data_IF_105727223231
#
_entry.id   IF_105727223231
#
_cell.length_a   1.000
_cell.length_b   1.000
_cell.length_c   1.000
_cell.angle_alpha   90.00
_cell.angle_beta   90.00
_cell.angle_gamma   90.00
#
_symmetry.space_group_name_H-M   'P 1'
#
loop_
_entity.id
_entity.type
_entity.pdbx_description
1 polymer ?
#
# COMPACT_ATOMS: atom_id res chain seq x y z
N UNK A 1 1.05 34.06 5.20
CA UNK A 1 0.31 32.45 4.50
C UNK A 1 -0.58 32.26 5.37
N UNK A 2 -2.32 32.02 5.14
CA UNK A 2 -2.74 31.54 5.46
C UNK A 2 -3.08 30.42 6.23
N UNK A 3 -3.28 29.94 7.35
CA UNK A 3 -3.30 28.87 8.05
C UNK A 3 -3.97 27.45 7.23
N UNK A 4 -3.01 26.62 6.87
CA UNK A 4 -4.03 25.50 6.60
C UNK A 4 -5.14 25.04 6.75
N UNK A 5 -5.89 24.86 7.75
CA UNK A 5 -6.98 25.11 8.59
C UNK A 5 -7.87 26.35 8.46
N UNK A 6 -8.90 26.34 8.73
CA UNK A 6 -10.13 27.25 9.35
C UNK A 6 -9.85 27.19 10.86
N UNK A 7 -9.83 26.44 11.40
CA UNK A 7 -9.79 26.67 12.95
C UNK A 7 -8.65 25.70 13.36
N UNK A 8 -8.20 25.94 13.80
CA UNK A 8 -6.80 25.83 14.76
C UNK A 8 -7.04 25.99 16.41
N UNK A 9 -7.71 26.52 16.90
CA UNK A 9 -8.11 26.21 18.46
C UNK A 9 -7.75 25.68 19.46
N UNK A 10 -7.55 23.99 18.92
CA UNK A 10 -7.09 23.06 19.62
C UNK A 10 -5.19 22.73 19.12
N UNK A 11 -4.83 23.81 18.68
CA UNK A 11 -3.79 23.82 18.76
C UNK A 11 -2.98 24.73 19.16
N UNK A 12 -3.16 25.64 20.73
CA UNK A 12 -2.87 26.74 21.28
C UNK A 12 -2.22 26.10 22.34
N UNK A 13 -2.04 24.83 23.16
CA UNK A 13 -1.00 24.20 23.51
C UNK A 13 -1.87 25.08 25.06
N UNK A 14 -0.44 25.77 26.05
CA UNK A 14 -0.47 26.46 26.79
C UNK A 14 -0.70 27.62 26.45
N UNK A 15 -0.69 28.24 25.24
CA UNK A 15 -0.85 29.50 24.93
C UNK A 15 0.70 30.42 25.24
N UNK A 16 1.59 30.12 25.59
CA UNK A 16 2.73 30.51 25.59
C UNK A 16 3.86 31.13 24.28
N UNK A 17 4.37 31.88 24.24
CA UNK A 17 5.04 32.47 23.37
C UNK A 17 6.41 31.47 23.25
N UNK A 18 6.71 31.30 21.86
CA UNK A 18 7.89 30.56 21.30
C UNK A 18 8.87 31.17 21.52
N UNK A 19 10.41 30.47 21.39
CA UNK A 19 12.18 31.43 21.99
C UNK A 19 11.67 32.34 20.83
N UNK A 20 11.08 32.66 19.43
CA UNK A 20 11.45 33.66 18.95
C UNK A 20 10.01 35.01 18.93
N UNK A 21 9.37 34.37 20.36
CA UNK A 21 8.48 35.46 21.05
C UNK A 21 7.13 35.86 20.13
N UNK A 22 7.03 34.34 19.03
CA UNK A 22 5.96 34.28 17.94
C UNK A 22 4.48 33.40 19.72
N UNK A 23 3.19 33.92 19.25
CA UNK A 23 2.36 33.48 19.48
C UNK A 23 1.62 32.38 18.34
N UNK A 24 0.82 31.49 18.47
CA UNK A 24 0.31 30.21 17.19
C UNK A 24 0.22 30.86 15.99
N UNK A 25 -0.90 32.21 15.69
CA UNK A 25 -1.10 32.87 14.94
C UNK A 25 0.14 33.40 14.02
N UNK A 26 0.90 34.09 14.93
CA UNK A 26 1.83 34.63 14.12
C UNK A 26 3.16 33.86 13.54
N UNK A 27 3.36 32.95 14.44
CA UNK A 27 3.79 31.94 13.67
C UNK A 27 3.17 30.86 12.04
N UNK A 28 2.29 30.79 12.35
CA UNK A 28 1.52 29.85 11.18
C UNK A 28 1.34 31.26 9.80
N UNK A 29 1.09 32.35 10.10
CA UNK A 29 1.36 33.46 9.39
C UNK A 29 2.95 33.81 8.54
N UNK A 30 4.04 32.89 9.44
CA UNK A 30 5.39 33.26 9.18
C UNK A 30 5.55 31.69 8.74
N UNK A 31 5.02 31.12 8.69
CA UNK A 31 5.35 29.66 8.56
C UNK A 31 5.50 29.41 6.90
N UNK A 32 6.69 28.90 6.11
CA UNK A 32 6.77 28.36 5.16
C UNK A 32 6.97 27.20 4.83
N UNK A 33 5.69 26.67 4.28
CA UNK A 33 5.30 25.19 4.43
C UNK A 33 6.17 24.57 2.67
N UNK A 34 6.77 25.22 1.91
CA UNK A 34 7.97 24.95 0.88
C UNK A 34 9.37 24.90 1.89
N UNK A 35 9.75 25.15 2.87
CA UNK A 35 10.90 24.99 3.36
C UNK A 35 11.73 23.78 3.33
N UNK A 36 10.83 22.66 3.43
CA UNK A 36 11.07 21.25 3.14
C UNK A 36 10.52 20.75 1.86
N UNK A 37 11.77 19.79 1.22
CA UNK A 37 10.59 18.84 0.42
C UNK A 37 9.55 18.11 0.72
N UNK A 38 8.40 17.82 0.26
CA UNK A 38 7.27 17.27 0.58
C UNK A 38 7.07 15.97 -0.38
N UNK A 39 6.85 14.59 -0.15
CA UNK A 39 6.52 13.87 -0.57
C UNK A 39 5.07 13.89 -0.54
N UNK A 40 4.84 13.03 -2.04
CA UNK A 40 3.48 13.16 -2.80
C UNK A 40 2.49 11.44 -1.95
N UNK A 41 1.54 11.37 -1.52
CA UNK A 41 1.26 10.67 -0.84
C UNK A 41 0.06 10.28 -1.70
N UNK A 42 0.08 8.32 -1.84
CA UNK A 42 -0.82 7.95 -2.76
C UNK A 42 -1.13 6.85 -1.55
N UNK A 43 -2.45 6.20 -2.19
CA UNK A 43 -2.98 5.30 -1.89
C UNK A 43 -3.31 3.81 -2.13
N UNK A 44 -2.99 2.40 -2.44
CA UNK A 44 -2.99 1.26 -3.01
C UNK A 44 -4.55 0.46 -2.15
N UNK A 45 -5.20 -0.10 -2.58
CA UNK A 45 -6.16 -0.74 -2.23
C UNK A 45 -6.43 -2.20 -2.69
N UNK A 46 -5.65 -2.93 -1.58
CA UNK A 46 -6.33 -4.83 -2.04
C UNK A 46 -7.45 -4.67 -1.80
N UNK A 47 -8.29 -5.22 -2.74
CA UNK A 47 -9.60 -5.82 -2.35
C UNK A 47 -9.87 -7.00 -3.00
N UNK A 48 -9.97 -8.04 -2.03
CA UNK A 48 -10.00 -9.63 -2.19
C UNK A 48 -11.38 -10.09 -2.48
N UNK A 49 -11.82 -10.82 -2.83
CA UNK A 49 -13.22 -11.85 -3.54
C UNK A 49 -12.67 -12.83 -3.07
N UNK A 50 -14.23 -13.55 -2.50
CA UNK A 50 -13.88 -15.15 -2.16
C UNK A 50 -15.14 -15.82 -2.44
N UNK A 51 -15.40 -16.61 -2.60
CA UNK A 51 -17.03 -17.74 -3.11
C UNK A 51 -17.34 -18.25 -1.97
N UNK A 52 -18.86 -18.24 -2.22
CA UNK A 52 -19.41 -19.19 -0.98
C UNK A 52 -19.78 -17.96 0.11
N UNK A 53 -20.38 -18.66 1.43
CA UNK A 53 -20.94 -17.95 2.51
C UNK A 53 -20.06 -17.20 3.49
N UNK A 54 -18.52 -17.53 3.59
CA UNK A 54 -17.90 -17.00 4.69
C UNK A 54 -16.10 -17.71 3.38
N UNK A 55 -15.21 -16.67 3.97
CA UNK A 55 -13.42 -16.56 3.68
C UNK A 55 -12.75 -17.48 5.15
N UNK A 56 -12.81 -18.38 4.75
CA UNK A 56 -12.11 -19.40 5.61
C UNK A 56 -10.85 -20.00 5.14
N UNK A 57 -11.03 -20.04 4.04
CA UNK A 57 -9.41 -20.06 3.15
C UNK A 57 -8.36 -18.84 2.23
N UNK A 58 -7.03 -18.46 2.31
CA UNK A 58 -6.72 -18.17 1.28
C UNK A 58 -6.61 -18.71 -0.35
N UNK A 59 -7.12 -20.01 -0.09
CA UNK A 59 -7.55 -20.65 -1.72
C UNK A 59 -8.72 -20.21 -2.42
N UNK A 60 -8.43 -19.97 -3.54
CA UNK A 60 -9.56 -19.48 -4.18
C UNK A 60 -9.90 -18.24 -4.29
N UNK A 61 -9.29 -17.42 -3.68
CA UNK A 61 -9.45 -15.52 -3.65
C UNK A 61 -8.97 -15.67 -5.06
N UNK A 62 -9.75 -14.19 -5.25
CA UNK A 62 -9.07 -13.31 -6.56
C UNK A 62 -9.15 -11.96 -5.85
N UNK A 63 -8.03 -11.10 -6.37
CA UNK A 63 -7.81 -9.87 -6.14
C UNK A 63 -8.47 -8.76 -6.91
N UNK A 64 -8.88 -7.53 -6.91
CA UNK A 64 -9.51 -6.47 -8.14
C UNK A 64 -7.87 -6.06 -8.57
N UNK A 65 -8.19 -5.86 -10.30
CA UNK A 65 -6.75 -5.29 -10.84
C UNK A 65 -7.08 -4.66 -11.53
N UNK A 66 -6.57 -3.00 -11.81
CA UNK A 66 -6.82 -2.81 -12.82
C UNK A 66 -6.08 -2.23 -13.90
N UNK A 67 -5.89 -1.96 -14.77
CA UNK A 67 -4.77 -2.14 -16.21
C UNK A 67 -4.62 -0.58 -16.41
N UNK A 68 -3.07 -0.54 -16.15
CA UNK A 68 -2.58 1.13 -16.25
C UNK A 68 -3.02 1.52 -18.00
N UNK A 69 -3.23 2.70 -18.07
CA UNK A 69 -2.93 3.49 -19.43
C UNK A 69 -2.13 4.23 -19.45
N UNK A 70 -1.03 4.59 -18.63
CA UNK A 70 -0.24 5.57 -18.69
C UNK A 70 1.00 4.93 -17.80
N UNK A 71 1.77 6.04 -17.78
CA UNK A 71 3.61 5.90 -17.13
C UNK A 71 2.96 6.36 -15.96
N UNK A 72 3.99 5.73 -14.96
CA UNK A 72 4.99 4.27 -15.28
C UNK A 72 4.44 2.95 -15.52
N UNK A 73 5.04 2.26 -15.82
CA UNK A 73 4.12 0.47 -16.15
C UNK A 73 2.79 0.85 -17.11
N UNK A 74 2.76 1.38 -17.93
CA UNK A 74 1.46 1.71 -19.08
C UNK A 74 1.19 -0.27 -19.64
N UNK A 75 -0.27 -0.40 -19.84
CA UNK A 75 -0.61 -1.80 -20.11
C UNK A 75 -0.07 -2.98 -19.15
N UNK A 76 0.60 -2.71 -17.63
CA UNK A 76 0.37 -3.56 -16.49
C UNK A 76 -0.88 -3.96 -15.61
N UNK A 77 -0.53 -4.45 -14.85
CA UNK A 77 -1.90 -4.64 -14.29
C UNK A 77 -1.62 -4.36 -12.87
N UNK A 78 -2.42 -3.59 -11.84
CA UNK A 78 -2.10 -2.49 -10.37
C UNK A 78 -3.31 -2.72 -9.45
N UNK A 79 -2.65 -2.63 -8.57
CA UNK A 79 -3.60 -2.24 -7.33
C UNK A 79 -4.66 -0.81 -7.76
N UNK A 80 -5.95 -0.70 -7.65
CA UNK A 80 -6.79 0.66 -7.59
C UNK A 80 -5.83 0.98 -6.70
N UNK A 81 -5.71 2.50 -6.94
CA UNK A 81 -5.36 4.01 -5.93
C UNK A 81 -4.77 5.56 -6.94
N UNK A 82 -4.48 6.03 -5.92
CA UNK A 82 -3.85 7.23 -6.54
C UNK A 82 -3.70 8.39 -5.60
N UNK A 83 -3.31 9.41 -5.52
CA UNK A 83 -2.91 10.35 -5.22
C UNK A 83 -3.78 11.22 -4.23
N UNK A 84 -3.66 11.22 -2.99
CA UNK A 84 -4.12 12.10 -2.47
C UNK A 84 -4.45 13.15 -2.38
N UNK A 85 -6.16 13.90 -2.07
CA UNK A 85 -6.05 15.70 -2.04
C UNK A 85 -5.85 15.96 -1.21
N UNK A 86 -5.56 17.30 -0.92
CA UNK A 86 -4.90 18.38 0.32
C UNK A 86 -5.79 18.02 1.23
N UNK A 87 -7.34 17.99 1.00
CA UNK A 87 -8.41 18.07 2.18
C UNK A 87 -8.58 16.50 2.10
N UNK A 88 -8.50 15.81 1.81
CA UNK A 88 -8.96 14.18 2.04
C UNK A 88 -7.71 13.53 3.36
N UNK A 89 -8.41 12.41 4.27
CA UNK A 89 -7.85 11.32 4.88
C UNK A 89 -7.43 10.42 4.11
N UNK A 90 -6.28 9.50 4.11
CA UNK A 90 -5.93 8.62 3.55
C UNK A 90 -7.31 7.55 3.08
N UNK A 91 -7.73 7.30 4.26
CA UNK A 91 -9.03 6.35 4.01
C UNK A 91 -10.02 6.94 2.72
N UNK A 92 -10.69 8.03 3.01
CA UNK A 92 -10.91 8.80 2.10
C UNK A 92 -10.50 8.51 0.62
N UNK A 93 -9.43 8.83 0.29
CA UNK A 93 -8.57 8.53 -1.09
C UNK A 93 -8.18 7.29 -1.45
N UNK A 94 -8.58 6.58 -0.54
CA UNK A 94 -8.25 4.72 -1.22
C UNK A 94 -9.92 4.50 -1.18
N UNK A 95 -10.92 5.32 -0.81
CA UNK A 95 -12.46 4.98 -1.03
C UNK A 95 -12.91 5.23 -2.41
N UNK A 96 -12.47 6.81 -2.67
CA UNK A 96 -12.18 7.57 -4.00
C UNK A 96 -11.92 7.00 -5.31
N UNK A 97 -10.58 6.32 -4.99
CA UNK A 97 -10.04 6.07 -5.90
C UNK A 97 -10.20 4.59 -5.98
N UNK A 98 -10.56 3.43 -5.16
CA UNK A 98 -11.57 2.82 -5.84
C UNK A 98 -12.68 2.84 -6.81
N UNK A 99 -13.38 3.60 -6.16
CA UNK A 99 -14.88 3.91 -6.48
C UNK A 99 -14.65 4.29 -8.04
N UNK A 100 -13.65 5.40 -8.34
CA UNK A 100 -13.19 6.45 -9.46
C UNK A 100 -12.78 5.47 -10.65
N UNK A 101 -11.88 4.07 -9.81
CA UNK A 101 -11.34 3.46 -10.92
C UNK A 101 -11.72 1.96 -11.59
N UNK A 102 -12.66 1.80 -10.58
CA UNK A 102 -13.39 0.01 -10.23
C UNK A 102 -15.26 0.19 -10.35
N UNK A 103 -15.49 1.54 -9.87
CA UNK A 103 -17.09 1.75 -9.58
C UNK A 103 -17.03 0.80 -7.90
N UNK A 104 -16.56 0.30 -7.55
CA UNK A 104 -16.57 -0.34 -6.10
C UNK A 104 -16.57 0.52 -5.32
N UNK A 105 -17.74 0.28 -4.22
CA UNK A 105 -17.95 1.35 -3.23
C UNK A 105 -18.94 0.51 -1.90
N UNK A 106 -18.39 1.54 -0.96
CA UNK A 106 -19.06 1.63 0.57
C UNK A 106 -18.59 0.40 0.95
N UNK A 107 -17.27 -0.37 0.94
CA UNK A 107 -16.70 -1.19 2.01
C UNK A 107 -15.63 -0.64 2.91
N UNK A 108 -15.78 -1.51 3.51
CA UNK A 108 -14.84 -1.42 4.99
C UNK A 108 -13.28 -2.17 4.69
N UNK A 109 -12.66 -0.80 5.10
CA UNK A 109 -11.17 -0.89 4.82
C UNK A 109 -10.34 -0.85 5.59
N UNK A 110 -9.66 -1.38 5.62
CA UNK A 110 -8.64 -1.53 6.86
C UNK A 110 -7.34 -1.09 6.26
N UNK A 111 -5.99 -0.42 7.02
CA UNK A 111 -4.99 -0.10 6.42
C UNK A 111 -3.96 -1.26 6.94
N UNK A 112 -3.14 -1.60 6.14
CA UNK A 112 -2.25 -2.92 6.46
C UNK A 112 -0.70 -2.49 6.34
N UNK A 113 -0.54 -1.33 5.53
CA UNK A 113 1.10 -1.14 5.65
C UNK A 113 1.15 0.41 5.12
N UNK A 114 2.15 0.78 5.08
CA UNK A 114 2.81 2.15 4.52
C UNK A 114 4.34 1.70 3.53
N UNK A 115 3.91 1.84 2.43
CA UNK A 115 5.37 1.44 1.54
C UNK A 115 6.37 2.88 1.25
N UNK A 116 7.59 3.14 1.63
CA UNK A 116 7.81 4.38 1.84
C UNK A 116 9.52 4.22 1.32
N UNK A 117 9.53 3.52 0.39
CA UNK A 117 11.06 3.19 -0.40
C UNK A 117 11.47 4.36 -1.20
N UNK A 118 12.55 5.21 -1.18
CA UNK A 118 12.80 6.49 -1.64
C UNK A 118 12.94 6.29 -3.27
N UNK A 119 12.94 5.36 -4.00
CA UNK A 119 13.24 4.78 -5.12
C UNK A 119 12.14 3.60 -5.82
N UNK A 120 11.15 3.64 -4.83
CA UNK A 120 9.15 2.94 -5.36
C UNK A 120 8.80 3.52 -6.88
N UNK A 121 9.56 4.45 -6.84
CA UNK A 121 8.13 5.34 -8.32
C UNK A 121 9.44 6.39 -8.43
N UNK A 122 9.66 6.08 -10.13
CA UNK A 122 10.53 7.15 -10.85
C UNK A 122 9.76 8.86 -10.84
N UNK A 123 9.14 8.97 -10.89
CA UNK A 123 8.30 10.25 -10.88
C UNK A 123 8.87 11.20 -9.75
N UNK A 124 8.88 10.80 -8.59
CA UNK A 124 8.88 11.68 -7.66
C UNK A 124 9.01 10.44 -6.59
N UNK A 125 9.75 11.75 -5.28
CA UNK A 125 9.02 10.87 -3.44
C UNK A 125 7.62 10.54 -3.33
N UNK A 126 7.10 8.84 -3.74
CA UNK A 126 6.04 8.51 -3.34
C UNK A 126 5.82 8.01 -2.32
N UNK A 127 5.50 8.17 -1.33
CA UNK A 127 4.61 7.16 -0.20
C UNK A 127 3.41 7.20 -0.08
N UNK A 128 3.17 5.60 -0.43
CA UNK A 128 1.90 5.37 -0.58
C UNK A 128 1.44 4.09 0.77
N UNK A 129 -0.08 4.20 1.17
CA UNK A 129 -0.62 3.71 2.49
C UNK A 129 -1.81 2.41 1.47
N UNK A 130 -1.23 1.58 1.74
CA UNK A 130 -1.96 0.05 1.33
C UNK A 130 -2.83 -0.50 2.47
N UNK A 131 -4.16 -0.46 2.14
CA UNK A 131 -5.21 -0.73 2.23
C UNK A 131 -5.73 -2.37 1.91
N UNK A 132 -6.58 -3.21 3.01
CA UNK A 132 -7.26 -4.31 2.19
C UNK A 132 -8.65 -4.36 2.98
N UNK A 133 -9.34 -5.00 1.89
CA UNK A 133 -10.69 -5.58 2.09
C UNK A 133 -11.00 -6.87 2.00
N UNK A 134 -11.79 -7.68 2.05
CA UNK A 134 -12.07 -9.39 2.07
C UNK A 134 -13.57 -9.13 1.75
N UNK A 135 -14.81 -9.50 0.70
CA UNK A 135 -15.65 -9.42 0.56
C UNK A 135 -16.28 -10.65 -0.84
N UNK A 136 -17.41 -11.01 -0.01
CA UNK A 136 -18.09 -12.19 -1.24
C UNK A 136 -17.78 -11.55 -2.86
N UNK A 137 -17.43 -12.39 -4.05
CA UNK A 137 -17.47 -12.08 -5.14
C UNK A 137 -18.62 -11.44 -5.59
N UNK A 138 -20.24 -12.16 -5.40
CA UNK A 138 -21.18 -10.92 -6.12
C UNK A 138 -21.77 -10.23 -5.15
N UNK A 139 -21.50 -9.70 -3.95
CA UNK A 139 -21.30 -8.73 -3.32
C UNK A 139 -20.93 -7.52 -3.77
N UNK A 140 -20.40 -7.41 -4.74
CA UNK A 140 -19.79 -6.12 -5.52
C UNK A 140 -19.76 -6.49 -6.90
N UNK A 141 -20.25 -5.47 -7.80
CA UNK A 141 -19.86 -5.07 -9.05
C UNK A 141 -18.92 -4.12 -9.65
N UNK A 142 -17.99 -4.63 -10.47
CA UNK A 142 -16.86 -4.41 -11.07
C UNK A 142 -16.96 -3.79 -12.59
N UNK A 143 -16.58 -2.54 -12.49
CA UNK A 143 -16.25 -1.80 -13.86
C UNK A 143 -15.80 -1.02 -14.24
N UNK A 144 -14.71 -0.67 -15.15
CA UNK A 144 -13.80 -0.03 -15.32
C UNK A 144 -13.93 1.86 -15.63
N UNK A 145 -13.42 2.12 -14.82
CA UNK A 145 -13.51 3.69 -14.87
C UNK A 145 -13.19 4.68 -16.06
N UNK A 146 -12.92 5.59 -15.85
CA UNK A 146 -12.74 6.09 -16.68
C UNK A 146 -10.95 6.72 -16.89
N UNK A 147 -10.26 6.63 -16.04
CA UNK A 147 -8.97 6.48 -16.14
C UNK A 147 -8.54 5.10 -16.20
N UNK A 148 -9.24 3.92 -15.52
CA UNK A 148 -8.51 2.62 -16.07
C UNK A 148 -8.73 1.62 -17.77
N UNK A 149 -8.20 1.29 -17.75
CA UNK A 149 -8.18 0.95 -19.12
C UNK A 149 -8.99 -0.14 -19.08
N UNK A 150 -9.26 -1.03 -17.81
CA UNK A 150 -9.71 -2.33 -17.64
C UNK A 150 -9.75 -2.38 -16.15
N UNK A 151 -10.98 -3.03 -15.65
CA UNK A 151 -11.17 -3.64 -13.89
C UNK A 151 -11.14 -4.91 -13.43
N UNK A 152 -10.78 -6.05 -13.43
CA UNK A 152 -11.31 -7.56 -13.26
C UNK A 152 -10.54 -7.53 -12.22
N UNK A 153 -11.73 -8.92 -11.52
CA UNK A 153 -11.17 -10.03 -10.73
C UNK A 153 -10.28 -11.16 -11.21
N UNK A 154 -9.02 -11.10 -10.52
CA UNK A 154 -7.87 -12.12 -10.98
C UNK A 154 -7.88 -13.01 -9.92
N UNK A 155 -7.58 -14.51 -10.02
CA UNK A 155 -7.32 -15.22 -9.54
C UNK A 155 -5.95 -15.09 -9.15
N UNK A 156 -5.92 -15.48 -7.72
CA UNK A 156 -4.45 -14.89 -6.69
C UNK A 156 -4.05 -16.56 -6.17
N UNK A 157 -2.88 -17.07 -6.50
CA UNK A 157 -2.25 -17.98 -5.18
C UNK A 157 -0.51 -17.81 -5.13
N UNK A 158 -0.85 -17.91 -3.75
CA UNK A 158 0.40 -17.66 -3.41
C UNK A 158 1.18 -18.66 -2.90
N UNK A 159 2.31 -19.07 -3.24
CA UNK A 159 3.29 -20.50 -2.86
C UNK A 159 4.36 -19.85 -2.03
N UNK A 160 4.51 -20.49 -0.87
CA UNK A 160 6.09 -20.27 -0.20
C UNK A 160 7.05 -21.31 -1.25
N UNK A 161 8.22 -20.84 -1.22
CA UNK A 161 8.77 -21.60 -2.16
C UNK A 161 10.63 -21.86 -1.37
N UNK A 162 11.31 -21.11 -0.24
CA UNK A 162 11.76 -21.51 0.56
C UNK A 162 11.96 -20.44 1.87
N UNK A 163 12.47 -20.79 2.65
CA UNK A 163 12.75 -19.81 4.02
C UNK A 163 14.47 -20.05 4.23
N UNK A 164 15.16 -19.30 4.46
CA UNK A 164 16.86 -18.87 4.65
C UNK A 164 16.72 -18.10 5.80
N UNK A 165 17.34 -18.55 7.09
CA UNK A 165 17.95 -18.04 7.77
C UNK A 165 19.39 -17.30 7.44
N UNK A 166 19.45 -16.02 7.61
CA UNK A 166 20.55 -15.54 7.36
C UNK A 166 21.41 -15.23 8.57
N UNK A 167 22.50 -15.28 8.55
CA UNK A 167 23.71 -14.35 9.39
C UNK A 167 24.21 -13.73 9.05
N UNK A 168 24.27 -12.44 9.85
CA UNK A 168 25.08 -11.28 9.34
C UNK A 168 25.10 -10.61 8.36
N UNK A 169 24.21 -10.32 6.88
CA UNK A 169 24.30 -9.04 6.72
C UNK A 169 23.37 -8.11 7.00
N UNK A 170 23.46 -7.23 7.99
CA UNK A 170 22.39 -6.65 8.48
C UNK A 170 22.22 -5.52 8.10
N UNK A 171 20.92 -5.43 6.50
CA UNK A 171 20.60 -4.34 5.57
C UNK A 171 19.09 -4.30 6.86
N UNK A 172 18.92 -4.20 7.81
CA UNK A 172 17.65 -3.33 9.00
C UNK A 172 18.24 -2.64 8.57
N UNK A 173 16.90 -1.38 8.18
CA UNK A 173 17.29 0.10 8.50
C UNK A 173 17.64 0.50 9.87
N UNK A 174 19.16 1.21 10.24
CA UNK A 174 19.03 2.07 11.18
C UNK A 174 20.43 1.53 12.20
N UNK A 175 21.22 0.93 11.65
CA UNK A 175 22.59 1.01 12.30
C UNK A 175 22.91 0.25 13.87
N UNK A 176 23.69 -0.43 13.69
CA UNK A 176 23.86 -1.12 15.04
C UNK A 176 23.20 -1.99 15.99
N UNK A 177 22.92 -2.96 14.92
CA UNK A 177 22.49 -3.66 16.01
C UNK A 177 23.48 -4.60 16.78
N UNK A 178 23.09 -5.04 18.04
CA UNK A 178 23.93 -5.96 18.11
C UNK A 178 23.59 -7.23 17.33
N UNK A 179 24.93 -7.90 17.40
CA UNK A 179 25.19 -9.21 16.39
C UNK A 179 24.41 -10.46 17.28
N UNK A 180 23.44 -10.50 17.15
CA UNK A 180 22.44 -11.08 17.64
C UNK A 180 20.92 -11.30 17.20
N UNK A 181 20.71 -10.65 16.54
CA UNK A 181 19.18 -10.64 15.37
C UNK A 181 19.32 -11.51 14.27
N UNK A 182 18.73 -12.46 14.81
CA UNK A 182 18.30 -12.99 13.22
C UNK A 182 17.46 -12.75 12.53
N UNK A 183 18.16 -12.56 11.16
CA UNK A 183 17.27 -12.42 10.01
C UNK A 183 16.47 -13.51 9.51
N UNK A 184 15.10 -13.88 8.77
CA UNK A 184 14.50 -14.45 8.43
C UNK A 184 14.20 -14.63 7.03
N UNK A 185 14.67 -14.71 5.90
CA UNK A 185 14.39 -14.39 4.92
C UNK A 185 13.09 -15.60 4.13
N UNK A 186 11.63 -15.41 3.61
CA UNK A 186 10.91 -15.71 2.83
C UNK A 186 10.82 -15.81 1.63
N UNK A 187 10.64 -16.45 0.87
CA UNK A 187 10.46 -16.30 -0.59
C UNK A 187 9.13 -17.07 -1.18
N UNK A 188 8.37 -15.81 -1.73
CA UNK A 188 7.17 -15.78 -2.24
C UNK A 188 6.80 -16.26 -4.01
N UNK A 189 6.23 -17.32 -4.60
CA UNK A 189 5.55 -16.96 -5.66
C UNK A 189 3.78 -16.46 -5.50
N UNK A 190 3.67 -15.40 -6.24
CA UNK A 190 2.55 -14.74 -6.27
C UNK A 190 1.91 -15.34 -7.85
N UNK A 191 1.21 -16.39 -7.96
CA UNK A 191 0.76 -16.70 -9.28
C UNK A 191 -0.99 -15.48 -9.20
N UNK A 192 -1.20 -14.76 -10.54
CA UNK A 192 -1.89 -13.73 -10.77
C UNK A 192 -2.56 -14.39 -12.08
N UNK A 193 -3.84 -14.97 -12.60
CA UNK A 193 -4.32 -14.51 -13.80
C UNK A 193 -5.67 -14.61 -13.65
N UNK A 194 -5.85 -14.40 -15.13
CA UNK A 194 -7.31 -14.01 -15.61
C UNK A 194 -7.73 -14.29 -17.52
N UNK A 195 -7.95 -15.63 -17.40
CA UNK A 195 -8.13 -15.95 -18.47
C UNK A 195 -8.59 -15.07 -19.59
N UNK A 196 -9.85 -14.74 -19.41
CA UNK A 196 -10.40 -13.48 -19.97
C UNK A 196 -9.85 -12.40 -20.77
N UNK A 197 -8.75 -12.16 -20.15
CA UNK A 197 -8.22 -10.97 -19.85
C UNK A 197 -6.19 -11.10 -20.66
N UNK A 198 -6.13 -12.81 -20.64
CA UNK A 198 -4.70 -13.39 -21.11
C UNK A 198 -3.72 -12.93 -20.30
N UNK A 199 -4.01 -12.75 -18.90
CA UNK A 199 -3.55 -12.34 -17.96
C UNK A 199 -2.96 -13.53 -17.49
N UNK A 200 -1.69 -13.85 -17.03
CA UNK A 200 -0.97 -15.58 -16.51
C UNK A 200 0.47 -15.07 -15.99
N UNK A 201 0.59 -14.73 -14.84
CA UNK A 201 1.87 -13.81 -14.36
C UNK A 201 2.40 -14.50 -13.35
N UNK A 202 3.44 -14.95 -13.29
CA UNK A 202 4.42 -14.80 -12.08
C UNK A 202 5.02 -13.47 -11.28
N UNK A 203 4.82 -13.17 -10.07
CA UNK A 203 5.64 -12.62 -9.33
C UNK A 203 6.33 -12.79 -8.28
N UNK A 204 8.26 -12.62 -7.96
CA UNK A 204 8.55 -13.28 -6.86
C UNK A 204 9.18 -12.18 -6.02
N UNK A 205 8.57 -12.60 -4.71
CA UNK A 205 8.71 -11.51 -3.35
C UNK A 205 9.45 -11.78 -2.40
N UNK A 206 10.47 -11.11 -1.61
CA UNK A 206 10.40 -11.76 -0.46
C UNK A 206 10.94 -11.14 0.45
N UNK A 207 10.25 -11.48 1.62
CA UNK A 207 9.80 -11.03 2.80
C UNK A 207 10.76 -11.25 3.72
N UNK A 208 11.61 -10.34 4.16
CA UNK A 208 12.42 -10.20 5.28
C UNK A 208 12.01 -9.60 6.38
N UNK A 209 12.18 -10.63 7.80
CA UNK A 209 11.78 -10.16 9.14
C UNK A 209 12.66 -10.02 9.99
N UNK A 210 12.77 -9.39 10.97
CA UNK A 210 13.96 -9.01 11.75
C UNK A 210 13.08 -8.78 13.09
N UNK A 211 14.41 -9.18 14.56
CA UNK A 211 13.55 -8.95 15.45
C UNK A 211 12.37 -9.77 16.19
N UNK A 212 12.66 -10.15 17.02
CA UNK A 212 11.48 -11.62 17.82
C UNK A 212 10.12 -10.58 18.60
N UNK A 213 10.26 -9.37 19.45
CA UNK A 213 9.29 -8.96 20.27
C UNK A 213 9.10 -7.49 19.63
N UNK A 214 9.61 -7.55 18.73
CA UNK A 214 9.57 -6.02 17.87
C UNK A 214 9.71 -6.36 16.18
N UNK A 215 9.17 -6.75 15.59
CA UNK A 215 9.38 -7.20 14.07
C UNK A 215 9.35 -6.14 13.29
N UNK A 216 10.55 -5.89 12.74
CA UNK A 216 10.38 -5.32 11.30
C UNK A 216 10.09 -5.99 10.01
N UNK A 217 9.07 -6.25 9.23
CA UNK A 217 9.48 -6.80 8.05
C UNK A 217 8.96 -5.73 6.95
N UNK A 218 10.02 -6.15 6.20
CA UNK A 218 10.17 -5.54 5.14
C UNK A 218 9.65 -6.53 3.78
N UNK A 219 9.15 -6.35 2.52
CA UNK A 219 9.13 -6.87 0.79
C UNK A 219 9.11 -6.48 -0.16
N UNK A 220 10.02 -7.21 -0.35
CA UNK A 220 10.70 -6.68 -1.48
C UNK A 220 10.30 -7.64 -2.96
N UNK A 221 10.34 -6.86 -4.60
CA UNK A 221 10.00 -7.50 -5.33
C UNK A 221 11.08 -8.03 -6.13
N UNK A 222 11.38 -9.06 -6.62
CA UNK A 222 12.32 -9.19 -7.00
C UNK A 222 12.19 -9.79 -8.40
N UNK A 223 11.00 -10.08 -8.81
CA UNK A 223 10.25 -10.38 -10.20
C UNK A 223 8.66 -9.62 -10.07
N UNK A 224 8.60 -8.92 -10.75
CA UNK A 224 7.02 -8.05 -10.75
C UNK A 224 6.26 -8.72 -12.06
N UNK A 225 6.80 -9.76 -13.17
CA UNK A 225 5.81 -9.76 -14.32
C UNK A 225 5.39 -9.41 -14.58
N UNK A 226 3.92 -8.94 -14.70
CA UNK A 226 3.40 -7.89 -15.27
C UNK A 226 2.13 -7.20 -14.41
N UNK A 227 2.62 -7.35 -12.68
CA UNK A 227 2.33 -6.11 -12.00
C UNK A 227 3.08 -5.02 -11.62
N UNK A 228 2.63 -4.27 -11.49
CA UNK A 228 3.22 -2.58 -11.93
C UNK A 228 3.94 -2.54 -10.56
N UNK A 229 5.19 -2.21 -10.57
CA UNK A 229 6.14 -1.79 -9.74
C UNK A 229 6.16 -2.42 -8.32
N UNK A 230 5.86 -2.56 -6.62
CA UNK A 230 5.79 -3.13 -5.90
C UNK A 230 4.69 -3.06 -5.84
N UNK A 231 3.35 -3.30 -6.59
CA UNK A 231 2.20 -3.92 -5.88
C UNK A 231 1.79 -5.29 -5.94
N UNK A 232 3.18 -6.58 -6.31
CA UNK A 232 2.75 -7.51 -5.82
C UNK A 232 3.75 -7.70 -4.07
N UNK A 233 3.86 -6.91 -4.23
CA UNK A 233 4.68 -6.88 -2.78
C UNK A 233 3.55 -6.91 -1.98
N UNK A 234 2.57 -5.88 -2.06
CA UNK A 234 1.63 -5.02 -1.00
C UNK A 234 0.57 -6.48 -1.02
N UNK A 235 0.04 -7.40 -2.15
CA UNK A 235 -0.96 -8.17 -2.43
C UNK A 235 0.11 -9.60 -1.28
N UNK A 236 1.01 -9.92 -1.47
CA UNK A 236 1.55 -10.81 -0.63
C UNK A 236 1.71 -10.59 0.68
N UNK A 237 1.69 -9.15 1.13
CA UNK A 237 1.63 -8.45 2.55
C UNK A 237 0.43 -8.94 2.67
N UNK A 238 -0.74 -8.55 2.20
CA UNK A 238 -2.14 -8.44 2.39
C UNK A 238 -2.70 -10.27 2.68
N UNK A 239 -2.17 -10.86 1.81
CA UNK A 239 -2.96 -12.44 1.85
C UNK A 239 -1.91 -13.01 3.07
N UNK A 240 -0.27 -12.58 3.60
CA UNK A 240 -0.06 -13.02 4.50
C UNK A 240 -0.68 -12.57 5.78
N UNK A 241 -1.52 -11.45 6.09
CA UNK A 241 -1.86 -10.98 6.80
C UNK A 241 -3.33 -10.97 6.85
N UNK A 242 -4.12 -11.74 5.89
CA UNK A 242 -5.36 -12.94 5.99
C UNK A 242 -5.22 -13.92 6.47
N UNK A 243 -4.13 -14.44 6.09
CA UNK A 243 -3.66 -15.80 6.14
C UNK A 243 -3.35 -16.05 7.90
N UNK A 244 -3.11 -15.02 8.60
CA UNK A 244 -2.88 -15.02 9.68
C UNK A 244 -4.26 -14.66 10.64
N UNK A 245 -5.46 -14.71 10.62
CA UNK A 245 -6.31 -14.29 10.88
C UNK A 245 -7.54 -15.78 10.74
N UNK A 246 -7.07 -16.12 9.61
CA UNK A 246 -8.08 -17.82 9.22
C UNK A 246 -7.93 -18.74 9.58
#
# INVERSE_FOLDING_TARGET
MTAFLNDFSKFYGTGEKNEAGQNLEEFLELYDSRKYETPSNTTDAVIFAYEGESCDSIDGLKVLLVKRSNHPSIGYWALPGGFANMRENLDETARRELEEETGVKGLVMEQIATYGDYDRDPRTRVITTAYMAVVPENAVKVQAGDDAADAVWCEVNLQGVSTEERENDLKCYGGAVSDLEKQMEYHYKLHVKNVSRGLDTEAEVVQTICGELVREEHFQVEKAGEIAVDHSAIIVQAILTLKKRL
#
